data_IF_375724764503
#
_entry.id   IF_375724764503
#
_cell.length_a   1.000
_cell.length_b   1.000
_cell.length_c   1.000
_cell.angle_alpha   90.00
_cell.angle_beta   90.00
_cell.angle_gamma   90.00
#
_symmetry.space_group_name_H-M   'P 1'
#
loop_
_entity.id
_entity.type
_entity.pdbx_description
1 polymer ?
#
# COMPACT_ATOMS: atom_id res chain seq x y z
N UNK A 1 -3.97 8.39 22.74
CA UNK A 1 -3.96 7.83 21.11
C UNK A 1 -2.73 9.49 20.67
N UNK A 2 -1.75 8.84 20.42
CA UNK A 2 -0.92 9.91 20.15
C UNK A 2 -1.15 10.47 18.98
N UNK A 3 -0.14 11.82 18.44
CA UNK A 3 -0.80 12.46 17.19
C UNK A 3 0.01 11.61 15.96
N UNK A 4 0.34 10.99 16.16
CA UNK A 4 1.48 10.08 15.24
C UNK A 4 0.43 9.16 15.08
N UNK A 5 0.35 8.28 16.07
CA UNK A 5 -0.94 7.12 16.01
C UNK A 5 -2.07 7.51 15.26
N UNK A 6 -2.72 8.78 15.22
CA UNK A 6 -3.98 8.97 15.27
C UNK A 6 -3.58 9.42 13.13
N UNK A 7 -2.84 10.13 12.89
CA UNK A 7 -2.69 10.57 11.41
C UNK A 7 -1.63 9.27 10.80
N UNK A 8 -1.41 8.06 11.46
CA UNK A 8 -1.17 6.99 10.94
C UNK A 8 -2.24 5.79 10.93
N UNK A 9 -3.39 5.88 11.37
CA UNK A 9 -4.55 5.87 11.17
C UNK A 9 -5.38 6.25 10.16
N UNK A 10 -5.22 7.52 9.92
CA UNK A 10 -6.07 7.92 9.22
C UNK A 10 -4.92 7.95 7.62
N UNK A 11 -4.37 8.19 7.34
CA UNK A 11 -3.69 7.45 6.49
C UNK A 11 -3.52 6.12 5.88
N UNK A 12 -3.37 5.11 6.69
CA UNK A 12 -3.65 4.32 6.50
C UNK A 12 -5.04 3.77 6.07
N UNK A 13 -6.13 3.84 6.91
CA UNK A 13 -7.45 3.77 6.54
C UNK A 13 -8.15 4.66 5.17
N UNK A 14 -7.13 5.54 5.07
CA UNK A 14 -8.02 6.58 3.76
C UNK A 14 -7.26 5.33 2.76
N UNK A 15 -5.87 5.46 3.01
CA UNK A 15 -5.08 4.54 1.44
C UNK A 15 -6.23 3.29 1.46
N UNK A 16 -6.43 2.47 2.57
CA UNK A 16 -7.15 1.27 2.44
C UNK A 16 -8.76 1.66 1.29
N UNK A 17 -9.34 2.54 2.10
CA UNK A 17 -10.61 2.72 1.49
C UNK A 17 -10.54 3.27 0.01
N UNK A 18 -9.87 4.45 0.02
CA UNK A 18 -9.49 4.56 -1.80
C UNK A 18 -9.46 3.21 -2.85
N UNK A 19 -8.29 2.12 -2.65
CA UNK A 19 -8.00 1.10 -2.63
C UNK A 19 -9.32 0.27 -3.37
N UNK A 20 -10.27 -0.08 -2.24
CA UNK A 20 -11.67 -0.56 -1.68
C UNK A 20 -12.68 0.29 -3.02
N UNK A 21 -12.46 1.54 -2.40
CA UNK A 21 -13.14 2.23 -3.68
C UNK A 21 -13.12 2.68 -4.86
N UNK A 22 -11.81 2.01 -5.57
CA UNK A 22 -11.18 1.78 -6.91
C UNK A 22 -12.20 0.80 -7.48
N UNK A 23 -11.92 -0.50 -6.78
CA UNK A 23 -12.14 -1.62 -7.03
C UNK A 23 -14.22 -2.23 -7.23
N UNK A 24 -14.64 -1.19 -6.42
CA UNK A 24 -16.05 -1.05 -6.51
C UNK A 24 -17.23 0.18 -6.89
N UNK A 25 -16.39 0.94 -7.62
CA UNK A 25 -16.58 2.63 -7.59
C UNK A 25 -16.48 2.21 -9.25
N UNK A 26 -17.06 2.34 -10.51
CA UNK A 26 -16.84 2.36 -11.73
C UNK A 26 -16.16 3.97 -12.27
N UNK A 27 -17.07 5.19 -11.60
CA UNK A 27 -16.13 6.73 -11.67
C UNK A 27 -14.67 6.79 -11.87
N UNK A 28 -14.32 5.72 -10.86
CA UNK A 28 -12.88 5.41 -10.30
C UNK A 28 -12.14 4.34 -10.91
N UNK A 29 -12.22 4.08 -11.96
CA UNK A 29 -11.89 2.88 -13.09
C UNK A 29 -10.61 3.78 -13.62
N UNK A 30 -10.40 4.92 -13.78
CA UNK A 30 -9.27 5.50 -14.40
C UNK A 30 -8.07 5.42 -13.64
N UNK A 31 -7.98 5.43 -12.03
CA UNK A 31 -7.45 5.36 -11.19
C UNK A 31 -6.93 3.77 -11.11
N UNK A 32 -7.16 2.67 -11.78
CA UNK A 32 -7.08 1.26 -11.41
C UNK A 32 -5.62 1.29 -11.79
N UNK A 33 -5.04 1.84 -12.66
CA UNK A 33 -3.78 1.31 -13.11
C UNK A 33 -2.91 2.17 -11.74
N UNK A 34 -3.12 2.83 -11.26
CA UNK A 34 -2.42 3.38 -9.70
C UNK A 34 -2.75 3.11 -8.58
N UNK A 35 -4.16 2.46 -8.62
CA UNK A 35 -4.24 1.14 -7.62
C UNK A 35 -3.40 -0.13 -8.02
N UNK A 36 -3.43 -0.34 -8.92
CA UNK A 36 -2.48 -1.31 -9.40
C UNK A 36 -1.02 -1.41 -9.21
N UNK A 37 -0.49 -0.42 -9.41
CA UNK A 37 1.02 0.44 -8.82
C UNK A 37 1.20 0.46 -7.79
N UNK A 38 0.15 0.69 -6.62
CA UNK A 38 0.56 0.65 -5.38
C UNK A 38 0.14 -0.23 -4.63
N UNK A 39 0.07 -1.46 -5.39
CA UNK A 39 0.07 -2.99 -5.21
C UNK A 39 1.15 -3.59 -5.52
N UNK A 40 1.49 -3.38 -6.71
CA UNK A 40 2.79 -4.18 -7.48
C UNK A 40 4.15 -3.50 -7.42
N UNK A 41 3.94 -2.37 -7.42
CA UNK A 41 5.26 -1.70 -7.22
C UNK A 41 6.30 -1.61 -6.03
N UNK A 42 5.95 -1.65 -4.75
CA UNK A 42 6.64 -2.24 -3.82
C UNK A 42 6.76 -3.89 -3.83
N UNK A 43 6.26 -4.70 -4.67
CA UNK A 43 6.25 -5.80 -4.59
C UNK A 43 7.50 -6.44 -5.83
N UNK A 44 7.57 -5.39 -6.95
CA UNK A 44 8.30 -5.70 -7.36
C UNK A 44 9.84 -5.41 -7.10
N UNK A 45 9.57 -4.22 -6.29
CA UNK A 45 11.11 -3.76 -5.88
C UNK A 45 11.33 -4.86 -4.53
N UNK A 46 10.59 -5.44 -3.87
CA UNK A 46 11.35 -6.44 -2.98
C UNK A 46 11.25 -8.10 -3.68
N UNK A 47 10.78 -8.18 -4.96
CA UNK A 47 10.90 -9.35 -5.71
C UNK A 47 12.47 -9.45 -6.59
N UNK A 48 13.07 -8.16 -6.58
CA UNK A 48 14.41 -7.72 -7.22
C UNK A 48 15.20 -8.67 -6.07
N UNK A 49 14.73 -8.55 -4.76
CA UNK A 49 16.28 -9.13 -3.75
C UNK A 49 15.47 -10.35 -4.02
N UNK A 50 15.16 -11.47 -4.48
CA UNK A 50 14.68 -12.72 -4.76
C UNK A 50 14.12 -13.17 -3.19
N UNK A 51 12.75 -12.10 -3.03
CA UNK A 51 11.71 -12.98 -2.55
C UNK A 51 10.39 -13.40 -3.38
N UNK A 52 10.30 -14.83 -2.80
CA UNK A 52 9.25 -14.82 -3.66
C UNK A 52 7.71 -14.46 -3.30
N UNK A 53 6.95 -13.66 -3.67
CA UNK A 53 5.85 -12.51 -3.23
C UNK A 53 4.90 -12.37 -3.93
N UNK A 54 5.24 -13.58 -5.60
CA UNK A 54 4.22 -13.40 -6.39
C UNK A 54 4.01 -14.84 -6.56
N UNK A 55 2.37 -15.84 -6.66
CA UNK A 55 1.97 -16.57 -7.04
C UNK A 55 2.20 -16.92 -8.40
N UNK A 56 1.88 -17.88 -8.88
CA UNK A 56 2.47 -18.52 -10.21
C UNK A 56 1.53 -17.74 -11.14
N UNK A 57 2.09 -17.21 -12.10
CA UNK A 57 1.06 -16.56 -13.51
C UNK A 57 0.57 -18.00 -14.35
N UNK A 58 -0.89 -17.85 -14.86
CA UNK A 58 -1.25 -18.52 -15.97
C UNK A 58 -0.62 -17.88 -16.98
N UNK A 59 -0.20 -18.92 -18.14
CA UNK A 59 0.30 -17.94 -19.51
C UNK A 59 -0.85 -16.82 -20.15
N UNK A 60 0.51 -16.07 -19.99
CA UNK A 60 -0.45 -14.88 -21.00
C UNK A 60 -1.01 -13.84 -19.85
N UNK A 61 -0.92 -14.55 -18.75
CA UNK A 61 -1.30 -13.49 -17.40
C UNK A 61 -0.90 -12.52 -16.40
N UNK A 62 -0.49 -11.86 -15.36
CA UNK A 62 0.42 -10.98 -14.77
C UNK A 62 0.00 -12.19 -13.59
N UNK A 63 1.48 -12.70 -12.74
CA UNK A 63 1.48 -12.96 -11.33
C UNK A 63 0.64 -12.31 -10.33
N UNK A 64 -0.18 -13.02 -9.95
CA UNK A 64 -0.62 -12.38 -8.92
C UNK A 64 0.11 -12.43 -7.80
N UNK A 65 0.17 -11.39 -6.84
CA UNK A 65 0.60 -11.77 -5.39
C UNK A 65 0.02 -12.89 -4.41
N UNK A 66 0.68 -13.42 -4.17
CA UNK A 66 0.80 -14.65 -2.73
C UNK A 66 0.35 -14.24 -1.63
N UNK A 67 -0.02 -14.62 -0.76
CA UNK A 67 -0.23 -14.17 0.63
C UNK A 67 0.69 -13.68 1.61
N UNK A 68 1.61 -13.97 1.10
CA UNK A 68 2.90 -13.34 2.06
C UNK A 68 2.99 -11.99 0.80
N UNK A 69 3.17 -11.87 -0.37
CA UNK A 69 3.14 -11.09 -1.22
C UNK A 69 2.29 -9.81 -0.64
N UNK A 70 1.09 -10.03 -0.69
CA UNK A 70 -0.13 -9.43 0.15
C UNK A 70 0.04 -8.92 1.47
N UNK A 71 1.06 -9.65 2.56
CA UNK A 71 1.21 -9.38 3.67
C UNK A 71 2.52 -7.99 3.65
N UNK A 72 3.36 -8.46 2.69
CA UNK A 72 4.36 -7.50 2.76
C UNK A 72 4.10 -6.23 1.92
N UNK A 73 3.35 -6.18 1.05
CA UNK A 73 2.37 -5.01 0.36
C UNK A 73 1.65 -4.21 1.56
N UNK A 74 1.45 -4.89 2.45
CA UNK A 74 0.41 -4.10 3.52
C UNK A 74 1.76 -3.91 4.39
N UNK A 75 2.40 -4.28 4.85
CA UNK A 75 4.05 -3.80 5.67
C UNK A 75 4.87 -2.67 5.30
N UNK A 76 5.05 -2.56 4.04
CA UNK A 76 5.40 -1.84 3.21
C UNK A 76 4.62 -0.36 3.61
N UNK A 77 3.20 -0.36 3.40
CA UNK A 77 2.61 1.09 3.34
C UNK A 77 2.22 0.87 4.64
N UNK A 78 2.36 0.63 5.66
CA UNK A 78 2.30 0.54 7.24
C UNK A 78 3.44 1.33 7.45
N UNK A 79 4.52 1.05 7.30
CA UNK A 79 5.51 1.45 7.48
C UNK A 79 5.64 2.98 6.87
N UNK A 80 5.82 3.31 5.60
CA UNK A 80 5.47 4.50 4.82
C UNK A 80 4.82 5.37 5.68
N UNK A 81 3.30 5.14 5.74
CA UNK A 81 2.69 5.58 6.61
C UNK A 81 2.65 6.06 7.95
N UNK A 82 3.58 5.23 9.01
CA UNK A 82 4.01 5.23 9.94
C UNK A 82 4.65 6.48 9.80
N UNK A 83 6.02 6.26 9.07
CA UNK A 83 6.93 7.25 8.67
C UNK A 83 6.35 8.47 8.78
N UNK A 84 5.74 8.69 7.47
CA UNK A 84 5.24 10.24 7.05
C UNK A 84 4.42 10.76 8.82
N UNK A 85 3.59 9.85 8.77
CA UNK A 85 2.57 10.20 10.97
C UNK A 85 3.58 10.84 11.58
N UNK A 86 4.69 10.23 11.51
CA UNK A 86 5.83 10.67 12.65
C UNK A 86 6.32 12.01 12.08
N UNK A 87 6.68 12.28 10.64
CA UNK A 87 7.03 13.60 10.76
C UNK A 87 6.74 14.32 10.55
N UNK A 88 5.11 13.94 10.20
CA UNK A 88 4.11 15.27 10.31
C UNK A 88 3.56 15.82 11.91
N UNK A 89 3.29 14.96 12.36
CA UNK A 89 3.49 14.76 14.27
C UNK A 89 4.51 15.70 14.91
N UNK A 90 5.80 15.11 14.40
CA UNK A 90 7.01 16.48 14.57
C UNK A 90 6.78 17.78 14.31
N UNK A 91 6.28 17.93 12.82
CA UNK A 91 6.40 18.97 12.45
C UNK A 91 4.86 20.07 12.97
N UNK A 92 4.15 19.39 13.33
CA UNK A 92 2.94 20.03 13.81
C UNK A 92 3.09 20.37 15.48
N UNK A 93 4.04 19.70 16.43
CA UNK A 93 4.29 19.67 17.56
C UNK A 93 5.74 20.95 17.22
N UNK A 94 5.23 22.39 17.03
CA UNK A 94 6.12 23.64 17.03
C UNK A 94 6.96 23.23 18.27
N UNK A 95 7.94 22.71 18.58
CA UNK A 95 9.09 23.02 19.10
C UNK A 95 10.15 24.40 18.46
#
# INVERSE_FOLDING_TARGET
MTPTLRLFLLFFAAHAALLAAVLYWPALEPLAGVAGASLYLPLLALSLLGVPLFAGAKPGGWASPGPAGYAAAALVWAALWLLLAYALARLLRKD
#
